data_IF_663632311670
#
_entry.id   IF_663632311670
#
_cell.length_a   1.000
_cell.length_b   1.000
_cell.length_c   1.000
_cell.angle_alpha   90.00
_cell.angle_beta   90.00
_cell.angle_gamma   90.00
#
_symmetry.space_group_name_H-M   'P 1'
#
loop_
_entity.id
_entity.type
_entity.pdbx_description
1 polymer ?
#
# COMPACT_ATOMS: atom_id res chain seq x y z
N UNK A 1 -14.65 3.47 5.32
CA UNK A 1 -15.03 2.82 4.35
C UNK A 1 -14.14 1.51 4.26
N UNK A 2 -14.66 0.21 3.95
CA UNK A 2 -13.39 -0.43 3.70
C UNK A 2 -12.85 -0.16 2.55
N UNK A 3 -11.73 -0.61 2.60
CA UNK A 3 -10.51 0.07 1.07
C UNK A 3 -10.80 -1.39 -0.01
N UNK A 4 -11.10 -1.25 -0.71
CA UNK A 4 -11.72 -2.75 -1.65
C UNK A 4 -10.32 -3.79 -1.50
N UNK A 5 -9.62 -2.99 -0.81
CA UNK A 5 -7.80 -3.77 -0.93
C UNK A 5 -8.11 -4.53 0.30
N UNK A 6 -8.13 -4.16 1.39
CA UNK A 6 -7.91 -4.59 2.45
C UNK A 6 -8.92 -5.45 3.53
N UNK A 7 -9.82 -6.39 3.49
CA UNK A 7 -10.64 -6.99 4.82
C UNK A 7 -10.07 -7.30 6.18
N UNK A 8 -10.63 -6.88 6.97
CA UNK A 8 -10.14 -7.07 8.50
C UNK A 8 -10.77 -8.18 8.59
N UNK A 9 -9.92 -9.16 9.31
CA UNK A 9 -10.46 -10.43 9.44
C UNK A 9 -9.63 -10.79 11.04
N UNK A 10 -10.29 -12.01 11.99
CA UNK A 10 -9.40 -12.05 12.86
C UNK A 10 -7.98 -12.54 13.31
N UNK A 11 -7.51 -12.71 11.62
CA UNK A 11 -6.20 -13.04 11.32
C UNK A 11 -5.58 -11.93 11.55
N UNK A 12 -5.52 -10.67 11.20
CA UNK A 12 -4.79 -9.16 11.75
C UNK A 12 -4.29 -9.56 12.66
N UNK A 13 -5.26 -10.09 13.80
CA UNK A 13 -4.88 -9.93 15.35
C UNK A 13 -4.19 -10.93 15.90
N UNK A 14 -3.79 -12.26 14.72
CA UNK A 14 -2.79 -13.18 15.71
C UNK A 14 -1.78 -13.01 16.05
N UNK A 15 -1.15 -12.59 17.25
CA UNK A 15 0.01 -12.53 17.72
C UNK A 15 0.06 -11.19 18.28
N UNK A 16 -1.33 -10.23 17.77
CA UNK A 16 -1.32 -9.00 18.11
C UNK A 16 -0.83 -8.62 19.75
N UNK A 17 -0.01 -7.28 19.83
CA UNK A 17 0.28 -6.75 20.91
C UNK A 17 -1.27 -6.22 22.25
N UNK A 18 -1.30 -6.89 22.78
CA UNK A 18 -1.54 -6.26 24.22
C UNK A 18 -1.53 -4.60 24.84
N UNK A 19 -2.66 -4.16 25.08
CA UNK A 19 -2.18 -3.20 25.60
C UNK A 19 -3.59 -2.99 26.19
N UNK A 20 -3.78 -1.51 27.33
CA UNK A 20 -4.46 -0.90 28.12
C UNK A 20 -5.15 0.49 27.92
N UNK A 21 -6.37 0.77 27.15
CA UNK A 21 -6.67 2.07 26.75
C UNK A 21 -7.82 2.22 27.72
N UNK A 22 -7.98 3.03 28.62
CA UNK A 22 -8.75 3.99 29.76
C UNK A 22 -9.33 2.59 30.61
N UNK A 23 -8.46 1.76 30.98
CA UNK A 23 -9.26 0.54 31.62
C UNK A 23 -9.53 -0.83 30.94
N UNK A 24 -9.39 -0.63 29.89
CA UNK A 24 -10.03 -1.42 29.15
C UNK A 24 -9.02 -2.36 28.09
N UNK A 25 -8.47 -3.95 28.13
CA UNK A 25 -7.83 -4.59 27.67
C UNK A 25 -8.03 -4.37 25.91
N UNK A 26 -7.08 -4.06 25.32
CA UNK A 26 -7.37 -3.87 23.90
C UNK A 26 -6.18 -4.85 23.00
N UNK A 27 -6.25 -5.39 21.98
CA UNK A 27 -5.37 -6.03 21.03
C UNK A 27 -4.88 -4.82 19.78
N UNK A 28 -3.61 -4.12 19.70
CA UNK A 28 -3.14 -3.40 18.65
C UNK A 28 -3.16 -4.27 17.48
N UNK A 29 -3.45 -3.26 16.70
CA UNK A 29 -3.32 -3.47 15.25
C UNK A 29 -1.93 -3.77 14.99
N UNK A 30 -0.96 -4.78 14.49
CA UNK A 30 0.57 -5.30 14.24
C UNK A 30 0.38 -3.78 13.03
N UNK A 31 1.80 -3.58 13.11
CA UNK A 31 2.35 -2.38 11.83
C UNK A 31 2.72 -3.08 10.84
N UNK A 32 2.91 -4.23 10.71
CA UNK A 32 2.21 -4.74 8.75
C UNK A 32 0.54 -4.56 8.49
N UNK A 33 -0.09 -5.13 9.09
CA UNK A 33 -1.75 -4.73 9.05
C UNK A 33 -1.61 -3.17 8.76
N UNK A 34 -1.04 -2.56 9.71
CA UNK A 34 -1.50 -1.00 9.73
C UNK A 34 -0.50 -0.41 8.78
N UNK A 35 0.24 -0.63 7.89
CA UNK A 35 0.88 -0.24 6.82
C UNK A 35 0.29 -0.51 5.89
N UNK A 36 0.13 -1.62 5.75
CA UNK A 36 -1.18 -2.69 4.66
C UNK A 36 -2.63 -1.73 4.71
N UNK A 37 -3.49 -1.66 5.69
CA UNK A 37 -4.54 -0.58 5.57
C UNK A 37 -4.80 0.91 5.19
N UNK A 38 -3.09 1.49 5.50
CA UNK A 38 -3.22 2.88 5.68
C UNK A 38 -2.01 3.35 4.01
N UNK A 39 -1.32 2.64 3.27
CA UNK A 39 -0.80 2.95 2.22
C UNK A 39 -1.94 3.69 0.71
N UNK A 40 -3.12 2.66 0.91
CA UNK A 40 -3.87 3.36 0.05
C UNK A 40 -4.47 4.76 0.21
N UNK A 41 -4.61 5.05 1.03
CA UNK A 41 -5.54 6.32 1.58
C UNK A 41 -4.63 7.53 1.22
N UNK A 42 -5.01 7.88 -0.02
CA UNK A 42 -3.84 9.21 -1.04
C UNK A 42 -5.27 10.04 -1.19
N UNK A 43 -6.22 10.57 -0.51
CA UNK A 43 -7.07 11.25 -1.05
C UNK A 43 -7.04 12.92 -0.54
N UNK A 44 -7.58 13.77 -1.41
CA UNK A 44 -7.54 15.15 -1.11
C UNK A 44 -7.49 15.52 -0.14
N UNK A 45 -8.39 14.71 0.93
CA UNK A 45 -9.31 15.12 2.35
C UNK A 45 -8.49 14.65 3.49
N UNK A 46 -7.93 13.13 3.07
CA UNK A 46 -7.40 12.26 3.80
C UNK A 46 -5.94 11.53 3.02
N UNK A 47 -4.71 11.76 4.02
CA UNK A 47 -3.89 11.65 3.33
C UNK A 47 -3.04 10.97 3.96
N UNK A 48 -2.86 9.54 4.16
CA UNK A 48 -2.38 8.87 5.53
C UNK A 48 -1.01 8.20 5.11
N UNK A 49 0.03 9.10 4.61
CA UNK A 49 1.33 8.26 3.92
C UNK A 49 2.13 8.97 4.88
N UNK A 50 1.92 9.73 6.14
CA UNK A 50 2.69 10.39 7.46
C UNK A 50 2.36 8.79 8.33
N UNK A 51 1.24 8.62 8.36
CA UNK A 51 1.01 7.57 9.53
C UNK A 51 1.94 6.10 8.50
N UNK A 52 2.00 5.87 7.79
CA UNK A 52 3.29 4.55 7.17
C UNK A 52 4.16 4.61 7.26
N UNK A 53 4.93 6.60 7.14
CA UNK A 53 6.09 7.03 7.47
C UNK A 53 6.58 6.67 8.45
N UNK A 54 5.62 7.33 9.86
CA UNK A 54 5.98 7.05 10.92
C UNK A 54 5.82 5.76 11.93
N UNK A 55 4.88 4.33 10.99
CA UNK A 55 5.36 3.17 11.35
C UNK A 55 6.23 2.47 10.91
N UNK A 56 7.11 3.05 9.66
CA UNK A 56 7.97 2.48 9.37
C UNK A 56 9.20 2.93 10.67
N UNK A 57 9.54 4.36 10.41
CA UNK A 57 10.20 5.08 12.10
C UNK A 57 10.44 4.43 13.09
N UNK A 58 8.94 4.03 13.24
CA UNK A 58 9.22 3.49 15.02
C UNK A 58 9.43 2.08 15.09
N UNK A 59 8.49 1.65 14.24
CA UNK A 59 8.59 0.12 14.83
C UNK A 59 8.74 -0.84 13.49
N UNK A 60 9.88 -0.28 12.77
CA UNK A 60 10.40 -1.46 11.41
C UNK A 60 11.01 -2.62 11.83
N UNK A 61 11.30 -3.00 13.20
CA UNK A 61 11.46 -4.05 13.35
C UNK A 61 10.36 -4.84 14.15
N UNK A 62 9.40 -4.78 13.99
CA UNK A 62 8.06 -5.41 14.54
C UNK A 62 7.31 -5.64 12.58
N UNK A 63 7.41 -4.87 11.66
CA UNK A 63 7.37 -4.73 10.68
C UNK A 63 7.78 -7.09 9.61
N UNK A 64 6.72 -7.49 9.66
CA UNK A 64 7.54 -8.26 8.91
C UNK A 64 6.63 -8.03 7.29
N UNK A 65 8.10 -7.97 6.90
CA UNK A 65 8.49 -7.06 5.52
C UNK A 65 8.46 -7.91 4.36
N UNK A 66 8.12 -9.84 4.55
CA UNK A 66 7.87 -10.55 3.62
C UNK A 66 6.30 -10.63 2.86
N UNK A 67 5.65 -10.28 4.36
CA UNK A 67 4.35 -10.31 4.48
C UNK A 67 3.54 -9.19 4.21
N UNK A 68 4.43 -8.08 4.04
CA UNK A 68 3.71 -6.95 3.47
C UNK A 68 4.08 -7.02 2.31
N UNK A 69 5.15 -7.29 1.51
CA UNK A 69 5.31 -7.26 0.13
C UNK A 69 4.29 -8.02 -0.61
N UNK A 70 4.16 -9.41 -0.02
CA UNK A 70 2.85 -10.57 0.04
C UNK A 70 1.53 -9.89 -0.37
N UNK A 71 0.98 -9.22 0.37
CA UNK A 71 -0.08 -8.39 0.59
C UNK A 71 -0.01 -7.45 -0.62
N UNK A 72 0.98 -6.68 -0.42
CA UNK A 72 1.10 -6.08 -1.79
C UNK A 72 1.65 -6.45 -3.27
N UNK A 73 1.45 -7.53 -3.50
CA UNK A 73 2.10 -8.40 -4.79
C UNK A 73 1.44 -7.87 -5.61
N UNK A 74 -0.15 -7.30 -5.73
CA UNK A 74 -0.89 -7.01 -6.86
C UNK A 74 -0.81 -5.03 -7.22
N UNK A 75 -0.10 -4.52 -5.77
CA UNK A 75 0.01 -3.44 -6.02
C UNK A 75 1.39 -3.02 -5.33
N UNK A 76 2.43 -3.57 -5.58
CA UNK A 76 3.52 -3.56 -5.49
C UNK A 76 4.18 -2.07 -5.71
N UNK A 77 3.76 -1.52 -6.74
CA UNK A 77 4.22 -0.02 -7.26
C UNK A 77 3.85 0.80 -6.23
N UNK A 78 2.37 0.81 -5.57
CA UNK A 78 1.98 1.40 -4.06
C UNK A 78 3.12 1.11 -3.13
N UNK A 79 3.81 0.20 -2.87
CA UNK A 79 4.72 -0.18 -1.99
C UNK A 79 5.93 0.39 -2.40
N UNK A 80 6.55 0.39 -3.53
CA UNK A 80 7.61 1.40 -4.34
C UNK A 80 7.08 2.82 -3.24
N UNK A 81 6.45 3.83 -4.30
CA UNK A 81 6.35 5.00 -3.98
C UNK A 81 5.74 5.06 -2.48
N UNK A 82 5.77 4.14 -1.44
CA UNK A 82 5.47 4.38 0.09
C UNK A 82 7.06 4.43 0.60
N UNK A 83 7.76 3.60 0.64
CA UNK A 83 8.87 3.10 0.72
C UNK A 83 10.19 4.35 0.31
N UNK A 84 9.86 5.02 -0.75
CA UNK A 84 10.39 6.00 -1.87
C UNK A 84 10.56 7.43 -0.86
N UNK A 85 8.77 7.18 -0.53
CA UNK A 85 8.48 8.71 0.01
C UNK A 85 9.19 8.55 1.69
N UNK A 86 9.28 7.18 1.81
CA UNK A 86 9.81 7.34 3.29
C UNK A 86 11.17 7.60 3.75
N UNK A 87 12.02 7.26 2.35
CA UNK A 87 13.36 7.39 2.00
C UNK A 87 13.88 8.80 1.82
N UNK A 88 12.69 9.76 0.94
CA UNK A 88 12.56 10.61 1.05
C UNK A 88 12.33 11.86 2.33
N UNK A 89 11.75 11.46 2.93
CA UNK A 89 11.51 12.52 4.14
C UNK A 89 12.53 12.40 5.02
N UNK A 90 12.83 10.91 5.22
CA UNK A 90 14.04 10.92 6.71
C UNK A 90 15.40 10.26 6.21
N UNK A 91 15.57 11.03 4.89
CA UNK A 91 17.35 10.41 4.16
C UNK A 91 18.03 9.71 5.04
N UNK A 92 18.34 10.21 6.91
CA UNK A 92 19.78 9.37 7.59
C UNK A 92 18.87 8.08 8.49
N UNK A 93 17.41 7.99 7.68
CA UNK A 93 17.36 6.32 8.29
C UNK A 93 16.98 5.40 7.56
N UNK A 94 17.09 5.59 6.11
CA UNK A 94 17.24 5.02 5.04
C UNK A 94 17.23 3.56 5.16
N UNK A 95 17.60 3.34 5.90
CA UNK A 95 18.76 1.78 6.52
C UNK A 95 17.68 1.08 7.58
N UNK A 96 16.53 1.81 8.16
CA UNK A 96 15.59 1.24 8.82
C UNK A 96 14.44 -0.12 7.29
N UNK A 97 14.25 0.97 6.19
CA UNK A 97 13.67 -0.63 4.97
C UNK A 97 15.34 -1.22 4.68
N UNK A 98 14.95 -2.58 4.74
CA UNK A 98 15.49 -3.58 4.85
C UNK A 98 16.19 -3.54 3.16
N UNK A 99 17.51 -3.79 2.57
CA UNK A 99 17.61 -3.71 1.52
C UNK A 99 16.61 -4.07 -0.18
N UNK A 100 17.14 -5.48 0.82
CA UNK A 100 16.51 -6.36 -0.21
C UNK A 100 15.18 -6.80 -0.99
N UNK A 101 14.24 -5.35 -0.42
CA UNK A 101 12.72 -5.09 -0.33
C UNK A 101 12.73 -4.34 -1.71
N UNK A 102 13.71 -3.31 -1.65
CA UNK A 102 13.81 -2.17 -2.48
C UNK A 102 14.50 -3.08 -3.81
N UNK A 103 15.59 -4.01 -3.84
CA UNK A 103 16.13 -4.24 -4.67
C UNK A 103 15.35 -5.44 -5.59
N UNK A 104 14.09 -5.97 -4.56
CA UNK A 104 13.10 -6.60 -5.40
C UNK A 104 12.06 -5.97 -5.89
N UNK A 105 11.66 -4.55 -5.63
CA UNK A 105 11.00 -3.37 -6.14
C UNK A 105 11.42 -3.10 -7.30
N UNK A 106 13.11 -2.36 -7.44
CA UNK A 106 13.58 -1.77 -8.14
C UNK A 106 13.55 -3.06 -9.54
N UNK A 107 13.81 -4.26 -8.97
CA UNK A 107 13.74 -5.21 -10.27
C UNK A 107 12.57 -5.33 -11.01
N UNK A 108 11.62 -5.67 -10.01
CA UNK A 108 10.32 -5.23 -10.99
C UNK A 108 10.08 -4.14 -11.41
N UNK A 109 10.50 -3.31 -11.29
CA UNK A 109 10.12 -1.81 -12.04
C UNK A 109 11.34 -1.91 -13.65
N UNK A 110 12.05 -2.46 -13.20
CA UNK A 110 12.92 -2.53 -14.76
C UNK A 110 12.17 -3.21 -15.26
N UNK A 111 12.06 -4.41 -14.82
CA UNK A 111 11.16 -5.82 -15.81
C UNK A 111 10.11 -5.60 -16.33
N UNK A 112 9.25 -4.14 -16.31
CA UNK A 112 8.08 -3.98 -16.53
C UNK A 112 8.31 -2.62 -17.64
N UNK A 113 9.50 -2.24 -17.62
CA UNK A 113 10.02 -1.27 -18.98
C UNK A 113 9.52 -2.00 -20.19
N UNK A 114 9.89 -3.35 -20.25
CA UNK A 114 10.05 -4.08 -21.36
C UNK A 114 8.63 -4.74 -21.71
N UNK A 115 7.59 -4.91 -20.47
CA UNK A 115 6.27 -5.32 -20.70
C UNK A 115 5.68 -4.12 -21.66
N UNK A 116 4.49 -4.68 -22.82
CA UNK A 116 3.62 -4.31 -22.99
C UNK A 116 2.46 -3.66 -22.00
N UNK A 117 1.88 -2.25 -22.28
CA UNK A 117 1.08 -1.76 -21.64
C UNK A 117 -0.50 -2.92 -21.58
N UNK A 118 -1.54 -2.30 -21.14
CA UNK A 118 -2.61 -2.99 -21.40
C UNK A 118 -2.95 -2.05 -22.76
N UNK A 119 -3.79 -2.56 -23.24
CA UNK A 119 -4.39 -2.37 -24.93
C UNK A 119 -5.34 -1.52 -24.91
N UNK A 120 -5.84 -1.74 -23.70
CA UNK A 120 -6.72 -0.63 -23.25
C UNK A 120 -6.58 0.58 -22.61
N UNK A 121 -7.26 1.84 -22.42
CA UNK A 121 -7.17 2.82 -21.32
C UNK A 121 -7.65 2.30 -19.78
N UNK A 122 -6.82 2.00 -19.06
CA UNK A 122 -6.61 1.50 -17.55
C UNK A 122 -6.74 2.77 -16.50
N UNK A 123 -7.38 3.15 -15.70
CA UNK A 123 -7.36 4.05 -14.43
C UNK A 123 -7.31 2.89 -13.50
N UNK A 124 -6.34 3.02 -12.32
CA UNK A 124 -6.38 1.96 -11.40
C UNK A 124 -6.34 3.48 -10.08
N UNK A 125 -6.49 4.98 -10.63
CA UNK A 125 -6.27 5.88 -9.77
C UNK A 125 -7.43 5.76 -7.94
N UNK A 126 -8.76 4.97 -8.59
CA UNK A 126 -9.87 5.22 -7.54
C UNK A 126 -9.60 4.38 -6.40
N UNK A 127 -8.39 3.23 -6.93
CA UNK A 127 -7.81 2.79 -5.63
C UNK A 127 -7.56 3.92 -4.33
N UNK A 128 -6.81 5.10 -4.45
CA UNK A 128 -6.36 6.10 -3.80
C UNK A 128 -7.64 7.05 -3.28
N UNK A 129 -8.27 7.43 -4.06
CA UNK A 129 -9.19 8.49 -4.55
C UNK A 129 -10.80 8.32 -5.27
N UNK A 130 -11.64 7.57 -4.94
CA UNK A 130 -12.57 7.50 -5.83
C UNK A 130 -13.08 8.94 -6.68
N UNK A 131 -12.59 9.45 -5.39
CA UNK A 131 -14.02 11.24 -6.24
C UNK A 131 -12.34 11.87 -7.47
N UNK A 132 -11.03 11.82 -7.17
CA UNK A 132 -10.32 12.65 -7.59
C UNK A 132 -9.96 12.08 -9.17
N UNK A 133 -10.48 10.61 -9.13
CA UNK A 133 -10.21 9.87 -10.37
C UNK A 133 -11.45 9.71 -11.05
N UNK A 134 -12.53 10.23 -10.27
CA UNK A 134 -13.86 10.04 -11.18
C UNK A 134 -14.25 10.27 -12.80
N UNK A 135 -13.05 11.53 -12.84
CA UNK A 135 -13.25 12.32 -13.96
C UNK A 135 -12.61 11.47 -15.40
N UNK A 136 -11.08 10.30 -15.17
CA UNK A 136 -10.93 9.57 -15.62
C UNK A 136 -12.14 8.63 -16.28
N UNK A 137 -12.74 8.30 -15.35
CA UNK A 137 -13.69 7.13 -15.79
C UNK A 137 -14.79 7.26 -16.25
N UNK A 138 -15.13 8.93 -15.93
CA UNK A 138 -16.63 9.43 -16.29
C UNK A 138 -16.37 10.44 -17.80
N UNK A 139 -15.66 10.83 -18.16
CA UNK A 139 -14.91 11.48 -19.07
C UNK A 139 -13.71 11.51 -20.14
N UNK A 140 -12.85 10.79 -19.60
CA UNK A 140 -11.64 10.38 -20.45
C UNK A 140 -11.61 9.15 -21.05
N UNK A 141 -12.73 8.07 -20.88
CA UNK A 141 -12.62 7.22 -21.50
C UNK A 141 -11.67 5.94 -20.93
N UNK A 142 -11.14 6.22 -19.45
CA UNK A 142 -10.27 4.71 -18.57
C UNK A 142 -11.74 3.99 -18.23
N UNK A 143 -11.55 2.69 -18.16
CA UNK A 143 -12.00 1.60 -17.34
C UNK A 143 -11.31 1.55 -16.28
N UNK A 144 -12.28 1.80 -15.16
CA UNK A 144 -11.93 1.60 -13.50
C UNK A 144 -11.35 0.10 -13.36
N UNK A 145 -10.07 0.26 -13.12
CA UNK A 145 -9.16 -1.70 -12.83
C UNK A 145 -9.52 -1.77 -11.46
N UNK A 146 -10.15 -0.85 -10.48
CA UNK A 146 -9.66 -1.63 -9.08
C UNK A 146 -10.93 -2.34 -8.67
N UNK A 147 -9.99 -3.33 -8.49
CA UNK A 147 -10.52 -4.56 -7.32
C UNK A 147 -10.59 -6.06 -8.61
N UNK A 148 -10.59 -5.69 -10.18
CA UNK A 148 -10.05 -6.57 -11.28
C UNK A 148 -9.05 -6.92 -11.96
N UNK A 149 -8.40 -7.55 -11.65
CA UNK A 149 -7.33 -8.24 -11.71
C UNK A 149 -6.68 -8.60 -13.21
N UNK A 150 -8.27 -9.14 -13.62
CA UNK A 150 -8.72 -10.17 -15.34
C UNK A 150 -7.84 -8.80 -16.26
N UNK A 151 -8.78 -8.05 -15.55
CA UNK A 151 -8.86 -6.14 -16.45
C UNK A 151 -7.70 -5.63 -16.71
N UNK A 152 -6.37 -5.76 -15.68
CA UNK A 152 -5.24 -4.98 -15.73
C UNK A 152 -4.44 -6.02 -16.53
N UNK A 153 -4.34 -7.14 -16.86
CA UNK A 153 -3.48 -7.99 -17.58
C UNK A 153 -3.98 -8.85 -18.31
N UNK A 154 -5.18 -8.35 -18.99
CA UNK A 154 -6.33 -9.34 -19.83
C UNK A 154 -5.72 -9.15 -21.03
N UNK A 155 -5.61 -9.73 -21.82
CA UNK A 155 -4.33 -10.00 -23.64
C UNK A 155 -5.17 -8.53 -24.30
#
# INVERSE_FOLDING_TARGET
>A
MPTVTTHVTDEWFVGAPESELFGAKVRLVPPTQFIWSKIFVQDHHRYDMADVAHMILKCHKAIDWKQLLNHMELYWEVLLIALLNFRFIYPSERHLVPRWIMDELLERLRDQYDVKGPGRKVCRGRIFSPRDYAIDVDQWGFSDAVGNLEEQYGE
#
